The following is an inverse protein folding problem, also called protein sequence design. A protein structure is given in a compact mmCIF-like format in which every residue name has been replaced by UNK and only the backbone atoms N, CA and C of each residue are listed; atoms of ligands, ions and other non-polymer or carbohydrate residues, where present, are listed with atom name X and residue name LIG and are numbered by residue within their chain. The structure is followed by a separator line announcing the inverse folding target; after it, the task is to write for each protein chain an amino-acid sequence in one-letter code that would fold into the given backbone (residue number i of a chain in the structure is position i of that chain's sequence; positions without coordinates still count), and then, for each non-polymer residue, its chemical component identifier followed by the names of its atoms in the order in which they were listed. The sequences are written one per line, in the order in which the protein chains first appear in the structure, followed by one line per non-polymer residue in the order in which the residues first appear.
data_IF_312885476593
#
_entry.id   IF_312885476593
#
_cell.length_a   1.000
_cell.length_b   1.000
_cell.length_c   1.000
_cell.angle_alpha   90.00
_cell.angle_beta   90.00
_cell.angle_gamma   90.00
#
_symmetry.space_group_name_H-M   'P 1'
#
loop_
_entity.id
_entity.type
_entity.pdbx_description
1 polymer ?
#
# COMPACT_ATOMS: atom_id res chain seq x y z
N UNK A 1 19.78 -18.28 7.66
CA UNK A 1 19.39 -17.44 7.47
C UNK A 1 20.11 -17.10 7.64
N UNK A 2 19.86 -16.63 7.67
CA UNK A 2 19.46 -15.20 8.48
C UNK A 2 20.19 -14.66 8.12
N UNK A 3 21.38 -14.26 7.44
CA UNK A 3 22.42 -13.03 7.78
C UNK A 3 21.47 -12.49 6.33
N UNK A 4 21.16 -13.29 5.24
CA UNK A 4 20.22 -12.43 4.36
C UNK A 4 19.22 -12.21 5.27
N UNK A 5 18.79 -12.49 6.05
CA UNK A 5 17.38 -12.11 6.81
C UNK A 5 17.45 -10.71 7.24
N UNK A 6 18.93 -10.75 7.95
CA UNK A 6 19.00 -9.63 8.44
C UNK A 6 18.62 -8.63 7.38
N UNK A 7 19.47 -8.79 6.28
CA UNK A 7 19.28 -7.47 5.14
C UNK A 7 17.91 -7.28 4.93
N UNK A 8 17.04 -8.15 4.73
CA UNK A 8 15.65 -8.13 4.04
C UNK A 8 14.96 -7.61 5.31
N UNK A 9 15.38 -8.08 6.63
CA UNK A 9 14.77 -7.54 7.84
C UNK A 9 14.85 -5.88 7.61
N UNK A 10 15.99 -4.90 6.99
CA UNK A 10 16.26 -3.63 6.82
C UNK A 10 15.55 -3.29 6.02
N UNK A 11 14.96 -4.04 4.57
CA UNK A 11 13.89 -3.47 3.90
C UNK A 11 12.14 -2.92 4.51
N UNK A 12 12.02 -1.50 4.37
CA UNK A 12 10.97 -1.46 5.09
C UNK A 12 10.13 -0.85 3.58
N UNK A 13 8.59 -0.53 4.40
CA UNK A 13 7.97 -0.19 3.25
C UNK A 13 6.43 0.33 3.39
N UNK A 14 6.37 1.58 2.48
CA UNK A 14 5.40 2.47 3.35
C UNK A 14 3.99 1.65 2.25
N UNK A 15 2.86 2.25 3.09
CA UNK A 15 1.47 2.30 2.16
C UNK A 15 1.27 3.44 1.04
N UNK A 16 1.08 3.31 -0.03
CA UNK A 16 0.10 4.16 -0.59
C UNK A 16 -0.98 4.29 -1.62
N UNK A 17 -1.85 5.14 -1.50
CA UNK A 17 -3.45 5.11 -1.97
C UNK A 17 -3.53 6.39 -3.58
N UNK A 18 -4.11 5.63 -4.10
CA UNK A 18 -3.98 6.39 -5.67
C UNK A 18 -5.94 7.02 -5.45
N UNK A 19 -5.65 8.33 -6.69
CA UNK A 19 -6.88 9.26 -6.14
C UNK A 19 -8.44 7.78 -6.45
N UNK A 20 -8.01 6.48 -7.16
CA UNK A 20 -9.04 5.69 -7.75
C UNK A 20 -9.24 4.48 -6.02
N UNK A 21 -8.56 5.04 -5.17
CA UNK A 21 -8.30 4.61 -3.56
C UNK A 21 -8.25 2.80 -3.88
N UNK A 22 -6.91 2.79 -4.39
CA UNK A 22 -6.19 1.43 -5.18
C UNK A 22 -5.13 1.87 -3.87
N UNK A 23 -4.79 0.47 -3.45
CA UNK A 23 -2.98 0.82 -2.54
C UNK A 23 -2.16 -0.36 -3.32
N UNK A 24 -1.13 0.77 -2.69
CA UNK A 24 0.07 -0.38 -2.78
C UNK A 24 1.21 -0.57 -2.00
N UNK A 25 2.31 -0.94 -2.14
CA UNK A 25 3.28 -0.89 -0.86
C UNK A 25 4.85 -0.20 -2.14
N UNK A 26 5.18 0.50 -1.08
CA UNK A 26 6.36 1.22 -1.75
C UNK A 26 7.46 0.88 -1.13
N UNK A 27 8.54 0.96 -1.99
CA UNK A 27 9.77 0.93 -1.13
C UNK A 27 9.96 2.34 -0.08
N UNK A 28 10.84 2.03 1.01
CA UNK A 28 10.60 2.93 1.92
C UNK A 28 11.80 4.08 1.39
N UNK A 29 11.54 5.95 1.21
CA UNK A 29 12.91 6.06 0.89
C UNK A 29 12.62 6.36 -0.62
N UNK A 30 12.12 6.17 -1.32
CA UNK A 30 11.33 6.23 -2.70
C UNK A 30 10.49 7.09 -2.97
N UNK A 31 10.92 7.68 -3.86
CA UNK A 31 9.36 9.24 -4.63
C UNK A 31 8.27 8.44 -4.65
N UNK A 32 7.24 8.96 -3.94
CA UNK A 32 6.29 8.53 -4.43
C UNK A 32 5.54 9.54 -5.87
N UNK A 33 5.31 8.35 -6.87
CA UNK A 33 4.89 8.97 -8.04
C UNK A 33 3.91 10.25 -7.81
N UNK A 34 3.80 10.74 -8.92
CA UNK A 34 2.61 11.74 -8.93
C UNK A 34 1.27 11.22 -8.73
N UNK A 35 -0.01 11.52 -8.40
CA UNK A 35 -1.07 10.35 -7.98
C UNK A 35 -1.30 9.51 -7.29
N UNK A 36 -0.35 9.26 -6.33
CA UNK A 36 -0.20 8.51 -5.15
C UNK A 36 0.12 9.45 -4.16
N UNK A 37 -0.17 8.65 -2.58
CA UNK A 37 0.08 9.13 -1.75
C UNK A 37 0.27 8.50 -0.43
N UNK A 38 1.23 8.83 0.34
CA UNK A 38 1.41 8.24 2.07
C UNK A 38 0.23 8.33 2.38
N UNK A 39 0.24 6.87 3.04
CA UNK A 39 -1.08 6.74 4.26
C UNK A 39 -0.98 7.05 5.70
N UNK A 40 0.44 6.99 5.79
CA UNK A 40 1.24 6.57 6.94
C UNK A 40 1.26 5.78 7.86
N UNK A 41 1.33 4.43 7.20
CA UNK A 41 1.29 3.43 7.35
C UNK A 41 3.13 2.26 7.11
N UNK A 42 3.64 2.07 7.61
CA UNK A 42 4.95 1.63 7.53
C UNK A 42 5.79 0.47 8.21
N UNK A 43 6.65 -0.11 7.22
CA UNK A 43 6.94 -1.37 8.61
C UNK A 43 7.30 -2.23 7.13
N UNK A 44 7.32 -3.44 7.64
CA UNK A 44 7.48 -4.86 7.00
C UNK A 44 6.76 -4.97 5.78
N UNK A 45 6.86 -5.20 4.99
CA UNK A 45 6.05 -5.71 3.38
C UNK A 45 5.00 -6.36 4.28
N UNK A 46 4.74 -7.35 5.47
CA UNK A 46 3.47 -8.28 5.53
C UNK A 46 3.16 -7.46 6.48
N UNK A 47 3.53 -6.47 7.27
CA UNK A 47 2.40 -4.95 7.87
C UNK A 47 2.35 -4.41 7.06
N UNK A 48 2.14 -3.99 5.95
CA UNK A 48 1.94 -3.02 4.85
C UNK A 48 0.90 -3.93 4.19
N UNK A 49 1.14 -5.13 3.85
CA UNK A 49 -0.07 -6.24 3.22
C UNK A 49 -1.76 -6.25 3.89
N UNK A 50 -0.96 -6.52 5.31
CA UNK A 50 -1.75 -6.86 6.14
C UNK A 50 -2.74 -5.62 6.45
N UNK A 51 -2.13 -4.21 6.16
CA UNK A 51 -3.11 -3.12 6.52
C UNK A 51 -3.64 -2.97 5.23
N UNK A 52 -3.49 -3.14 4.62
CA UNK A 52 -4.18 -3.09 2.97
C UNK A 52 -5.23 -3.73 3.28
N UNK A 53 -4.80 -5.32 3.51
CA UNK A 53 -6.22 -6.33 4.27
C UNK A 53 -7.49 -5.75 4.62
N UNK A 54 -6.54 -4.97 5.55
CA UNK A 54 -7.58 -4.34 6.43
C UNK A 54 -8.99 -3.44 6.10
N UNK A 55 -7.73 -2.44 4.95
CA UNK A 55 -8.56 -1.16 4.90
C UNK A 55 -9.39 -1.29 2.97
N UNK A 56 -8.87 -2.18 2.29
CA UNK A 56 -9.48 -2.30 1.12
C UNK A 56 -9.97 -3.51 0.73
N UNK A 57 -11.24 -3.06 1.38
CA UNK A 57 -12.38 -4.79 1.28
C UNK A 57 -13.05 -4.35 -0.13
N UNK A 58 -12.59 -4.06 -0.89
CA UNK A 58 -13.60 -3.72 -2.36
C UNK A 58 -12.22 -3.11 -3.09
N UNK A 59 -11.82 -4.37 -3.46
CA UNK A 59 -10.64 -3.98 -4.58
C UNK A 59 -10.89 -3.59 -5.70
N UNK A 60 -12.35 -3.15 -6.41
CA UNK A 60 -12.72 -2.17 -7.36
C UNK A 60 -12.25 -0.50 -7.47
N UNK A 61 -11.66 -0.17 -8.56
CA UNK A 61 -11.09 1.37 -8.43
C UNK A 61 -12.69 1.85 -8.14
N UNK A 62 -11.90 2.91 -7.05
CA UNK A 62 -13.63 4.51 -6.91
C UNK A 62 -14.59 4.63 -8.26
N UNK A 63 -14.00 5.01 -9.40
CA UNK A 63 -14.48 5.28 -10.40
C UNK A 63 -15.70 4.17 -10.30
N UNK A 64 -15.00 2.88 -10.58
CA UNK A 64 -15.91 1.91 -11.35
C UNK A 64 -17.31 1.81 -10.13
N UNK A 65 -16.93 1.70 -8.43
CA UNK A 65 -18.36 1.64 -7.25
C UNK A 65 -19.01 3.13 -7.75
N UNK A 66 -18.60 4.37 -8.19
CA UNK A 66 -19.75 5.18 -8.33
C UNK A 66 -20.41 5.18 -9.62
N UNK A 67 -19.70 4.57 -10.07
CA UNK A 67 -20.73 4.49 -11.54
C UNK A 67 -21.67 3.17 -11.43
N UNK A 68 -21.36 2.17 -10.18
CA UNK A 68 -22.31 1.35 -10.09
C UNK A 68 -23.33 1.38 -8.94
N UNK A 69 -23.27 3.00 -8.61
CA UNK A 69 -24.07 3.10 -7.75
C UNK A 69 -24.03 3.25 -6.12
N UNK A 70 -22.66 2.67 -6.09
CA UNK A 70 -21.94 2.56 -4.77
C UNK A 70 -21.43 3.78 -3.96
N UNK A 71 -21.89 3.77 -2.72
CA UNK A 71 -21.55 5.36 -2.07
C UNK A 71 -20.31 4.84 -0.94
#
# INVERSE_FOLDING_TARGET
MSEASSTAAAVRYVVVVNDEEQYSIWAEGRTVPAGWQLVGVSGTRETCLDHIGQVWTDMRPKSLRLAMGER
#
